data_IF_105457698581
#
_entry.id   IF_105457698581
#
_cell.length_a   1.000
_cell.length_b   1.000
_cell.length_c   1.000
_cell.angle_alpha   90.00
_cell.angle_beta   90.00
_cell.angle_gamma   90.00
#
_symmetry.space_group_name_H-M   'P 1'
#
loop_
_entity.id
_entity.type
_entity.pdbx_description
1 polymer ?
#
# COMPACT_ATOMS: atom_id res chain seq x y z
N UNK A 1 13.10 33.08 -5.03
CA UNK A 1 14.94 32.91 -4.20
C UNK A 1 14.41 31.58 -3.77
N UNK A 2 15.13 30.19 -3.61
CA UNK A 2 14.88 28.95 -3.33
C UNK A 2 15.46 29.16 -1.74
N UNK A 3 14.83 28.58 -0.89
CA UNK A 3 15.78 28.54 0.51
C UNK A 3 17.10 27.65 0.46
N UNK A 4 17.45 28.16 1.04
CA UNK A 4 19.33 27.41 1.06
C UNK A 4 18.57 26.07 2.23
N UNK A 5 18.73 24.96 1.48
CA UNK A 5 18.48 23.79 2.09
C UNK A 5 20.08 23.14 2.48
N UNK A 6 20.06 23.00 3.86
CA UNK A 6 21.51 22.32 3.95
C UNK A 6 21.26 20.58 4.53
N UNK A 7 21.92 20.29 3.63
CA UNK A 7 21.61 18.62 3.45
C UNK A 7 22.78 18.14 5.27
N UNK A 8 22.24 17.83 5.49
CA UNK A 8 23.19 16.91 6.73
C UNK A 8 23.21 15.74 6.41
N UNK A 9 24.34 14.90 7.10
CA UNK A 9 24.68 13.63 6.56
C UNK A 9 23.23 13.00 7.67
N UNK A 10 22.83 13.32 8.98
CA UNK A 10 21.23 12.35 9.35
C UNK A 10 20.20 12.85 7.90
N UNK A 11 19.77 13.67 7.56
CA UNK A 11 19.23 14.15 6.58
C UNK A 11 19.19 13.34 5.42
N UNK A 12 20.31 13.53 4.37
CA UNK A 12 20.50 12.19 4.07
C UNK A 12 20.54 10.69 4.23
N UNK A 13 20.65 10.53 5.11
CA UNK A 13 20.50 8.87 6.03
C UNK A 13 19.02 8.76 5.63
N UNK A 14 18.17 9.79 5.90
CA UNK A 14 17.17 9.38 6.35
C UNK A 14 16.10 9.41 4.96
N UNK A 15 16.57 10.47 4.07
CA UNK A 15 16.05 10.72 2.42
C UNK A 15 16.50 9.52 1.60
N UNK A 16 17.91 9.28 1.38
CA UNK A 16 18.31 8.50 0.23
C UNK A 16 17.36 7.03 0.06
N UNK A 17 17.40 5.92 1.45
CA UNK A 17 16.31 5.14 0.95
C UNK A 17 15.29 5.26 0.12
N UNK A 18 14.57 6.16 0.63
CA UNK A 18 13.10 5.98 0.34
C UNK A 18 13.24 6.71 -1.40
N UNK A 19 14.37 7.73 -1.77
CA UNK A 19 14.79 7.96 -2.57
C UNK A 19 15.24 6.85 -3.78
N UNK A 20 15.91 5.79 -3.29
CA UNK A 20 16.56 4.69 -4.23
C UNK A 20 15.45 3.84 -4.39
N UNK A 21 14.16 3.99 -3.44
CA UNK A 21 13.32 3.12 -3.97
C UNK A 21 12.22 3.56 -5.45
N UNK A 22 12.25 4.58 -5.33
CA UNK A 22 11.28 5.60 -6.59
C UNK A 22 11.84 4.78 -7.92
N UNK A 23 11.30 4.37 -8.76
CA UNK A 23 11.31 4.17 -10.04
C UNK A 23 11.72 5.69 -10.79
N UNK A 24 13.39 5.91 -11.08
CA UNK A 24 14.01 6.80 -11.86
C UNK A 24 12.89 7.28 -13.65
N UNK A 25 12.62 6.38 -14.04
CA UNK A 25 11.97 6.82 -15.46
C UNK A 25 10.59 7.33 -15.32
N UNK A 26 9.56 6.72 -13.97
CA UNK A 26 8.69 7.27 -13.82
C UNK A 26 8.75 8.85 -13.34
N UNK A 27 9.78 8.81 -12.27
CA UNK A 27 10.23 10.21 -11.85
C UNK A 27 10.43 10.98 -12.86
N UNK A 28 11.59 10.94 -13.90
CA UNK A 28 11.75 11.72 -14.91
C UNK A 28 10.30 12.09 -15.80
N UNK A 29 9.07 11.33 -15.97
CA UNK A 29 8.16 11.41 -16.83
C UNK A 29 7.33 12.04 -15.89
N UNK A 30 6.92 12.29 -15.04
CA UNK A 30 6.13 12.52 -13.51
C UNK A 30 7.08 14.65 -13.78
N UNK A 31 8.30 14.62 -13.69
CA UNK A 31 8.78 16.01 -13.74
C UNK A 31 8.95 16.64 -15.29
N UNK A 32 8.95 15.51 -16.52
CA UNK A 32 8.27 16.18 -17.41
C UNK A 32 7.08 16.95 -17.85
N UNK A 33 5.74 16.10 -17.17
CA UNK A 33 4.44 16.49 -17.08
C UNK A 33 4.45 17.76 -16.42
N UNK A 34 5.07 17.85 -14.90
CA UNK A 34 4.79 18.97 -13.97
C UNK A 34 5.55 20.10 -14.62
N UNK A 35 6.79 20.27 -15.38
CA UNK A 35 7.18 21.33 -15.93
C UNK A 35 6.26 21.88 -17.07
N UNK A 36 5.13 21.06 -17.74
CA UNK A 36 4.49 22.00 -18.72
C UNK A 36 3.81 22.61 -17.92
N UNK A 37 2.95 22.38 -16.38
CA UNK A 37 2.15 22.85 -15.98
C UNK A 37 2.51 23.95 -14.93
N UNK A 38 3.41 24.34 -14.53
CA UNK A 38 3.97 24.42 -13.03
C UNK A 38 5.16 25.16 -13.17
N UNK A 39 4.92 26.82 -13.06
CA UNK A 39 6.44 27.45 -13.47
C UNK A 39 7.08 28.06 -12.54
N UNK A 40 6.94 26.72 -11.40
CA UNK A 40 7.94 26.61 -10.28
C UNK A 40 8.54 24.78 -9.93
N UNK A 41 9.73 24.81 -9.00
CA UNK A 41 9.93 23.58 -8.78
C UNK A 41 9.00 22.87 -8.02
N UNK A 42 9.16 21.18 -8.40
CA UNK A 42 8.50 20.63 -7.93
C UNK A 42 9.09 20.03 -6.78
N UNK A 43 7.96 19.51 -5.48
CA UNK A 43 8.29 18.59 -4.14
C UNK A 43 8.53 17.40 -4.79
N UNK A 44 9.30 16.62 -3.74
CA UNK A 44 9.19 14.88 -4.01
C UNK A 44 8.47 14.32 -4.15
N UNK A 45 7.27 14.89 -3.74
CA UNK A 45 6.17 14.27 -3.65
C UNK A 45 5.43 14.19 -5.17
N UNK A 46 5.33 15.32 -5.69
CA UNK A 46 4.82 15.52 -6.82
C UNK A 46 5.30 15.14 -8.41
N UNK A 47 6.82 14.35 -7.75
CA UNK A 47 7.22 13.96 -9.08
C UNK A 47 7.31 12.29 -8.89
N UNK A 48 6.95 12.16 -7.27
CA UNK A 48 7.31 10.39 -6.90
C UNK A 48 7.00 9.02 -8.16
N UNK A 49 8.06 8.41 -8.53
CA UNK A 49 6.98 6.91 -8.79
C UNK A 49 7.80 6.12 -8.09
N UNK A 50 7.09 4.98 -7.91
CA UNK A 50 7.53 3.90 -7.21
C UNK A 50 7.10 2.83 -7.98
N UNK A 51 7.52 1.50 -8.23
CA UNK A 51 7.16 0.52 -8.46
C UNK A 51 5.97 -0.02 -8.01
N UNK A 52 5.05 -0.85 -8.68
CA UNK A 52 4.21 -1.55 -8.28
C UNK A 52 4.63 -3.07 -7.46
N UNK A 53 4.65 -2.90 -6.21
CA UNK A 53 5.07 -4.17 -5.45
C UNK A 53 3.54 -4.83 -5.33
N UNK A 54 4.44 -6.01 -6.15
CA UNK A 54 3.16 -7.27 -6.24
C UNK A 54 2.68 -7.28 -4.59
N UNK A 55 1.41 -6.77 -4.39
CA UNK A 55 0.96 -6.79 -3.09
C UNK A 55 0.17 -7.75 -2.58
N UNK A 56 1.64 -8.56 -1.51
CA UNK A 56 0.82 -10.47 -0.84
C UNK A 56 -0.61 -10.45 -0.38
N UNK A 57 -1.03 -9.36 0.25
CA UNK A 57 -2.08 -8.92 0.45
C UNK A 57 -3.55 -9.17 -0.42
N UNK A 58 -2.88 -8.78 -1.44
CA UNK A 58 -4.12 -9.04 -3.00
C UNK A 58 -4.08 -10.46 -3.01
N UNK A 59 -3.06 -11.01 -3.42
CA UNK A 59 -2.70 -12.80 -3.52
C UNK A 59 -3.66 -13.44 -2.25
N UNK A 60 -3.14 -13.07 -1.10
CA UNK A 60 -3.72 -13.91 0.24
C UNK A 60 -5.19 -14.15 -0.15
N UNK A 61 -5.95 -12.76 -0.13
CA UNK A 61 -7.33 -12.50 -0.12
C UNK A 61 -7.96 -13.26 -1.90
N UNK A 62 -7.02 -12.93 -2.74
CA UNK A 62 -7.86 -14.21 -3.65
C UNK A 62 -7.33 -15.36 -3.16
N UNK A 63 -6.47 -15.77 -2.82
CA UNK A 63 -6.51 -17.44 -2.39
C UNK A 63 -7.25 -17.77 -1.22
N UNK A 64 -7.83 -17.15 -0.15
CA UNK A 64 -8.77 -16.88 0.84
C UNK A 64 -10.38 -16.81 0.00
N UNK A 65 -10.51 -16.12 -1.48
CA UNK A 65 -11.51 -16.14 -2.02
C UNK A 65 -12.18 -17.53 -2.39
N UNK A 66 -11.17 -18.06 -3.03
CA UNK A 66 -11.11 -19.35 -4.02
C UNK A 66 -11.38 -20.40 -2.99
N UNK A 67 -11.11 -20.38 -2.20
CA UNK A 67 -10.65 -21.44 -0.86
C UNK A 67 -12.31 -21.45 0.20
N UNK A 68 -13.09 -20.16 0.05
CA UNK A 68 -14.41 -19.72 0.32
C UNK A 68 -15.45 -20.09 -1.06
N UNK A 69 -14.95 -20.11 -1.57
CA UNK A 69 -16.31 -20.69 -2.93
C UNK A 69 -16.33 -22.69 -3.19
N UNK A 70 -15.11 -22.95 -2.62
CA UNK A 70 -15.17 -24.57 -2.38
C UNK A 70 -15.71 -24.90 -1.72
N UNK A 71 -16.05 -24.00 -0.37
CA UNK A 71 -16.68 -24.56 0.72
C UNK A 71 -18.16 -24.41 0.69
N UNK A 72 -18.91 -25.66 0.49
CA UNK A 72 -20.28 -25.65 0.13
C UNK A 72 -21.10 -25.11 1.44
N UNK A 73 -22.39 -24.65 1.03
CA UNK A 73 -23.65 -24.24 1.72
C UNK A 73 -23.80 -24.95 3.07
N UNK A 74 -23.89 -26.55 3.16
CA UNK A 74 -23.99 -27.12 4.21
C UNK A 74 -22.84 -26.72 5.25
N UNK A 75 -21.62 -26.61 4.99
CA UNK A 75 -20.91 -26.53 5.72
C UNK A 75 -20.79 -24.93 6.14
N UNK A 76 -21.03 -24.44 5.76
CA UNK A 76 -20.99 -22.82 5.90
C UNK A 76 -22.43 -22.72 7.21
N UNK A 77 -23.60 -23.54 6.97
CA UNK A 77 -24.83 -23.23 7.60
C UNK A 77 -24.17 -23.79 9.02
N UNK A 78 -23.47 -25.11 9.25
CA UNK A 78 -22.93 -25.70 10.10
C UNK A 78 -21.99 -25.19 10.95
N UNK A 79 -21.17 -24.19 10.08
CA UNK A 79 -20.34 -23.44 10.94
C UNK A 79 -20.84 -22.47 11.65
N UNK A 80 -21.96 -21.74 10.79
CA UNK A 80 -22.86 -20.78 11.78
C UNK A 80 -23.63 -21.16 12.91
N UNK A 81 -23.97 -22.45 12.68
CA UNK A 81 -24.71 -22.70 14.10
C UNK A 81 -24.35 -22.85 15.22
N UNK A 82 -22.74 -23.48 15.07
CA UNK A 82 -21.58 -23.75 15.56
C UNK A 82 -21.04 -23.00 16.41
N UNK A 83 -20.84 -21.97 15.44
CA UNK A 83 -20.21 -20.53 15.91
C UNK A 83 -21.24 -19.58 17.02
N UNK A 84 -22.38 -19.80 16.46
CA UNK A 84 -23.58 -18.87 17.51
C UNK A 84 -24.03 -19.82 18.87
N UNK A 85 -23.45 -21.03 18.47
CA UNK A 85 -24.29 -21.95 19.92
C UNK A 85 -22.31 -21.51 20.87
N UNK A 86 -21.19 -20.98 20.61
CA UNK A 86 -19.61 -21.12 20.86
C UNK A 86 -20.32 -19.18 21.56
N UNK A 87 -20.63 -18.39 20.67
CA UNK A 87 -20.82 -17.00 20.82
C UNK A 87 -21.81 -16.95 22.43
N UNK A 88 -22.95 -17.84 22.35
CA UNK A 88 -23.88 -17.86 23.91
C UNK A 88 -23.44 -18.33 24.63
N UNK A 89 -22.41 -19.68 24.40
CA UNK A 89 -21.87 -20.10 26.07
C UNK A 89 -20.65 -19.19 26.32
N UNK A 90 -19.81 -18.47 25.38
CA UNK A 90 -18.85 -17.25 26.02
C UNK A 90 -19.45 -16.08 26.41
N UNK A 91 -20.92 -15.71 26.09
CA UNK A 91 -21.50 -14.18 26.30
C UNK A 91 -22.11 -14.80 27.61
N UNK A 92 -22.15 -15.83 28.53
CA UNK A 92 -23.12 -16.05 29.97
C UNK A 92 -24.35 -15.86 29.75
N UNK A 93 -25.18 -16.88 29.00
CA UNK A 93 -26.27 -17.16 28.93
C UNK A 93 -26.83 -18.93 29.22
#
# INVERSE_FOLDING_TARGET
MYPKFNLTKRKAAMLLPNLKAMDYQGVMKNLSVFIMESPYPPMLSEIAAYPEVADSHIEEMMKWHEEAEKVSPEVKKQFLEEFEKLVQKKAGK
#
